data_IF_664997880739
#
_entry.id   IF_664997880739
#
_cell.length_a   1.000
_cell.length_b   1.000
_cell.length_c   1.000
_cell.angle_alpha   90.00
_cell.angle_beta   90.00
_cell.angle_gamma   90.00
#
_symmetry.space_group_name_H-M   'P 1'
#
loop_
_entity.id
_entity.type
_entity.pdbx_description
1 polymer ?
#
# COMPACT_ATOMS: atom_id res chain seq x y z
N UNK A 1 4.22 -5.91 -3.05
CA UNK A 1 4.59 -5.45 -4.63
C UNK A 1 4.50 -4.08 -4.50
N UNK A 2 5.12 -3.21 -5.25
CA UNK A 2 5.29 -1.82 -5.19
C UNK A 2 4.23 -1.39 -6.18
N UNK A 3 3.36 -0.82 -5.65
CA UNK A 3 1.53 -0.73 -6.50
C UNK A 3 0.51 -1.32 -5.72
N UNK A 4 -0.76 -0.91 -6.57
CA UNK A 4 -1.86 -1.17 -5.49
C UNK A 4 -2.56 -2.71 -5.96
N UNK A 5 -3.47 -2.84 -5.27
CA UNK A 5 -3.93 -4.33 -5.33
C UNK A 5 -5.51 -3.82 -5.75
N UNK A 6 -6.60 -4.25 -5.02
CA UNK A 6 -8.06 -4.01 -5.37
C UNK A 6 -8.17 -2.76 -4.95
N UNK A 7 -7.45 -1.87 -4.78
CA UNK A 7 -7.69 -0.04 -4.21
C UNK A 7 -7.44 0.11 -5.93
N UNK A 8 -7.95 -0.25 -6.87
CA UNK A 8 -7.95 0.32 -8.02
C UNK A 8 -9.21 0.78 -8.65
N UNK A 9 -9.61 1.63 -9.43
CA UNK A 9 -10.46 2.31 -10.31
C UNK A 9 -11.59 0.48 -10.61
N UNK A 10 -10.48 -0.89 -11.17
CA UNK A 10 -11.45 -1.90 -11.67
C UNK A 10 -11.06 -2.54 -10.66
N UNK A 11 -10.62 -2.91 -9.62
CA UNK A 11 -10.57 -3.67 -8.31
C UNK A 11 -9.23 -4.73 -8.70
N UNK A 12 -8.36 -4.32 -9.86
CA UNK A 12 -7.28 -5.30 -10.61
C UNK A 12 -6.43 -4.28 -10.38
N UNK A 13 -5.66 -4.09 -9.65
CA UNK A 13 -4.16 -2.78 -9.72
C UNK A 13 -3.33 -4.19 -9.78
N UNK A 14 -1.67 -3.95 -9.84
CA UNK A 14 -0.80 -4.66 -10.27
C UNK A 14 -0.57 -6.27 -9.51
N UNK A 15 -0.68 -5.73 -8.24
CA UNK A 15 -0.46 -6.62 -7.29
C UNK A 15 -1.53 -8.09 -7.17
N UNK A 16 -3.15 -7.27 -7.53
CA UNK A 16 -3.89 -8.42 -7.68
C UNK A 16 -3.88 -8.46 -8.92
N UNK A 17 -3.31 -8.48 -10.04
CA UNK A 17 -3.44 -8.78 -11.39
C UNK A 17 -2.31 -9.96 -11.64
N UNK A 18 -0.78 -9.82 -11.24
CA UNK A 18 0.52 -10.63 -10.98
C UNK A 18 -0.34 -11.66 -9.80
N UNK A 19 -0.86 -11.62 -8.62
CA UNK A 19 -1.48 -12.56 -7.88
C UNK A 19 -2.24 -13.47 -8.41
N UNK A 20 -3.02 -13.02 -9.28
CA UNK A 20 -3.58 -13.96 -10.02
C UNK A 20 -3.62 -14.78 -11.25
N UNK A 21 -2.44 -14.04 -12.01
CA UNK A 21 -1.50 -15.04 -13.07
C UNK A 21 -0.74 -16.11 -12.48
N UNK A 22 -0.13 -15.57 -11.31
CA UNK A 22 0.98 -16.44 -11.18
C UNK A 22 0.71 -17.53 -9.89
N UNK A 23 -1.03 -17.21 -9.47
CA UNK A 23 -1.30 -18.21 -8.23
C UNK A 23 -0.40 -17.75 -6.75
N UNK A 24 0.28 -16.89 -6.49
CA UNK A 24 1.05 -16.42 -5.60
C UNK A 24 0.26 -15.22 -4.95
N UNK A 25 0.05 -15.51 -3.35
CA UNK A 25 -0.38 -14.74 -2.38
C UNK A 25 -0.21 -13.34 -2.08
N UNK A 26 -0.60 -11.84 -2.57
CA UNK A 26 -0.13 -10.95 -3.39
C UNK A 26 -0.63 -9.83 -2.36
N UNK A 27 -0.50 -8.90 -2.09
CA UNK A 27 -0.42 -7.32 -1.47
C UNK A 27 -0.09 -5.96 -2.07
N UNK A 28 -0.49 -5.09 -2.34
CA UNK A 28 -0.07 -3.66 -2.73
C UNK A 28 0.38 -3.20 -1.57
N UNK A 29 1.17 -2.33 -1.95
CA UNK A 29 2.28 -1.00 -1.17
C UNK A 29 2.17 0.26 -2.03
N UNK A 30 1.79 0.91 -1.86
CA UNK A 30 1.49 2.53 -2.78
C UNK A 30 2.09 3.26 -1.89
N UNK A 31 3.18 4.40 -2.25
CA UNK A 31 3.85 5.69 -1.76
C UNK A 31 2.66 7.12 -2.08
N UNK A 32 1.62 6.66 -2.92
CA UNK A 32 0.91 7.71 -3.31
C UNK A 32 -0.91 6.97 -3.09
N UNK A 33 -1.32 8.22 -2.72
CA UNK A 33 -3.07 7.76 -3.09
C UNK A 33 -3.38 7.73 -4.22
N UNK A 34 -4.28 6.44 -4.57
CA UNK A 34 -4.64 6.42 -6.30
C UNK A 34 -6.26 7.29 -5.70
N UNK A 35 -6.71 7.57 -6.18
CA UNK A 35 -8.17 8.65 -6.07
C UNK A 35 -9.02 7.08 -6.79
N UNK A 36 -9.95 6.79 -5.59
CA UNK A 36 -10.81 5.60 -6.08
C UNK A 36 -12.25 6.10 -5.31
N UNK A 37 -13.14 6.15 -5.94
CA UNK A 37 -14.38 5.96 -5.64
C UNK A 37 -14.69 7.26 -4.45
N UNK A 38 -14.28 8.35 -5.25
CA UNK A 38 -14.49 9.60 -3.99
C UNK A 38 -13.35 9.80 -2.82
N UNK A 39 -12.01 9.13 -2.73
CA UNK A 39 -11.17 8.57 -1.88
C UNK A 39 -10.02 9.91 -3.14
N UNK A 40 -9.65 10.73 -1.69
CA UNK A 40 -9.03 12.16 -2.49
C UNK A 40 -7.21 11.64 -1.44
N UNK A 41 -6.20 12.44 -1.54
CA UNK A 41 -5.27 12.79 -0.16
C UNK A 41 -5.42 13.50 0.73
N UNK A 42 -6.67 14.43 0.18
CA UNK A 42 -7.02 15.42 1.29
C UNK A 42 -7.74 14.79 2.70
N UNK A 43 -9.06 13.79 1.86
CA UNK A 43 -9.57 12.91 2.63
C UNK A 43 -9.08 12.37 3.79
N UNK A 44 -7.75 10.85 3.07
CA UNK A 44 -7.03 10.36 3.55
C UNK A 44 -6.02 10.85 4.50
N UNK A 45 -5.22 12.27 4.77
CA UNK A 45 -4.92 12.95 5.52
C UNK A 45 -5.47 13.46 6.30
N UNK A 46 -6.68 13.72 6.76
CA UNK A 46 -7.80 13.98 7.52
C UNK A 46 -7.79 12.93 8.14
N UNK A 47 -7.98 11.89 7.68
CA UNK A 47 -9.10 10.51 8.72
C UNK A 47 -7.57 10.27 9.21
N UNK A 48 -6.41 10.05 8.74
CA UNK A 48 -5.17 9.71 9.33
C UNK A 48 -5.02 10.73 10.79
N UNK A 49 -4.93 11.95 10.53
CA UNK A 49 -4.45 13.24 11.32
C UNK A 49 -5.71 13.10 12.59
N UNK A 50 -7.30 12.26 12.22
CA UNK A 50 -8.14 12.31 13.25
C UNK A 50 -7.72 11.25 14.08
N UNK A 51 -7.60 10.20 12.97
CA UNK A 51 -7.78 8.48 13.69
C UNK A 51 -6.28 7.77 13.83
N UNK A 52 -5.03 8.00 13.48
CA UNK A 52 -4.14 7.31 13.24
C UNK A 52 -2.83 8.64 12.99
N UNK A 53 -2.70 9.46 13.76
CA UNK A 53 -1.53 10.70 13.98
C UNK A 53 -0.27 10.28 14.10
N UNK A 54 -0.03 8.87 14.96
CA UNK A 54 1.19 8.52 15.54
C UNK A 54 1.44 7.37 14.79
N UNK A 55 3.35 7.36 14.87
CA UNK A 55 3.51 5.83 14.08
C UNK A 55 3.47 4.69 14.70
N UNK A 56 3.26 4.17 13.65
CA UNK A 56 2.76 2.87 13.98
C UNK A 56 1.38 2.16 14.02
N UNK A 57 0.94 3.30 13.73
CA UNK A 57 -0.88 3.63 13.82
C UNK A 57 -1.21 3.30 11.83
N UNK A 58 -2.76 3.10 11.77
CA UNK A 58 -3.11 3.01 10.62
C UNK A 58 -5.01 2.97 10.30
N UNK A 59 -5.88 3.05 9.45
CA UNK A 59 -7.18 3.34 9.24
C UNK A 59 -7.38 2.40 8.39
N UNK A 60 -8.30 1.96 8.11
CA UNK A 60 -9.14 1.64 6.97
C UNK A 60 -9.52 2.58 6.20
N UNK A 61 -9.37 2.02 4.95
CA UNK A 61 -10.01 3.27 3.86
C UNK A 61 -11.16 2.72 3.27
N UNK A 62 -12.45 3.74 3.58
CA UNK A 62 -13.41 3.11 3.24
C UNK A 62 -13.99 3.58 1.67
N UNK A 63 -14.57 3.65 0.85
CA UNK A 63 -14.84 4.11 -0.73
C UNK A 63 -16.08 5.01 0.09
N UNK A 64 -16.43 6.24 -1.46
CA UNK A 64 -18.00 6.62 -0.71
C UNK A 64 -19.01 5.71 -1.29
N UNK A 65 -18.41 4.53 -1.88
CA UNK A 65 -19.75 3.77 -1.77
C UNK A 65 -19.93 2.43 -0.71
N UNK A 66 -18.55 2.50 0.30
CA UNK A 66 -18.71 1.60 1.30
C UNK A 66 -17.58 0.29 1.06
N UNK A 67 -17.05 0.31 0.36
CA UNK A 67 -16.27 -0.46 -0.39
C UNK A 67 -14.93 -0.37 0.49
N UNK A 68 -14.21 -1.30 1.38
CA UNK A 68 -13.10 -1.25 1.54
C UNK A 68 -12.26 -1.64 0.47
N UNK A 69 -10.99 -0.31 0.19
CA UNK A 69 -10.01 -0.28 -0.25
C UNK A 69 -8.37 -0.72 0.32
N UNK A 70 -8.64 -0.55 1.37
CA UNK A 70 -6.61 -1.18 1.81
C UNK A 70 -7.17 -0.52 3.36
N UNK A 71 -5.55 0.26 3.66
CA UNK A 71 -5.21 0.72 4.41
C UNK A 71 -4.45 2.14 4.81
N UNK A 72 -4.48 3.04 4.90
CA UNK A 72 -3.78 4.30 5.34
C UNK A 72 -2.68 3.74 6.21
N UNK A 73 -1.66 3.76 6.12
CA UNK A 73 -0.77 3.32 7.12
C UNK A 73 0.40 4.86 7.31
N UNK A 74 0.69 4.97 8.83
CA UNK A 74 1.56 6.17 9.40
C UNK A 74 2.80 5.35 9.81
N UNK A 75 3.99 4.62 8.76
CA UNK A 75 5.00 4.07 9.43
C UNK A 75 5.30 5.11 9.58
N UNK A 76 5.88 6.24 9.82
CA UNK A 76 6.86 7.17 9.89
C UNK A 76 6.20 8.08 11.51
N UNK A 77 5.04 8.45 11.84
CA UNK A 77 4.88 9.42 12.29
C UNK A 77 4.32 10.74 11.62
N UNK A 78 4.72 10.66 10.63
CA UNK A 78 4.11 11.73 9.70
C UNK A 78 3.37 11.27 8.47
N UNK A 79 1.90 12.26 8.90
CA UNK A 79 0.88 11.32 7.72
C UNK A 79 0.66 11.65 6.84
N UNK A 80 1.60 13.06 5.90
CA UNK A 80 2.04 12.96 4.63
C UNK A 80 2.89 11.99 3.98
N UNK A 81 3.79 11.05 4.94
CA UNK A 81 4.58 9.65 3.88
C UNK A 81 4.24 8.71 4.77
N UNK A 82 2.39 8.58 4.60
CA UNK A 82 2.07 7.22 4.87
C UNK A 82 2.27 6.40 3.61
N UNK A 83 2.07 4.89 4.05
CA UNK A 83 1.55 4.33 2.82
C UNK A 83 0.22 3.84 2.89
N UNK A 84 0.07 3.09 1.60
CA UNK A 84 -1.38 2.57 1.08
C UNK A 84 -1.28 0.80 1.17
N UNK A 85 -2.19 0.14 1.39
CA UNK A 85 -2.13 -1.05 1.76
C UNK A 85 -2.50 -1.81 1.07
N UNK A 86 -3.28 -2.62 -0.09
CA UNK A 86 -3.98 -3.46 -0.56
C UNK A 86 -4.05 -4.50 -0.55
N UNK A 87 -5.08 -5.07 -0.30
CA UNK A 87 -5.05 -6.71 -1.00
C UNK A 87 -4.92 -7.18 -2.07
N UNK A 88 -3.89 -7.89 -2.74
CA UNK A 88 -3.74 -8.51 -4.23
C UNK A 88 -4.57 -9.51 -4.87
N UNK A 89 -4.34 -10.56 -4.22
CA UNK A 89 -4.61 -11.86 -4.56
C UNK A 89 -4.37 -13.08 -3.04
N UNK A 90 -5.56 -14.17 -2.81
CA UNK A 90 -5.58 -15.16 -1.65
C UNK A 90 -4.92 -14.71 -0.57
N UNK A 91 -4.87 -13.50 -0.25
CA UNK A 91 -4.60 -12.93 1.46
C UNK A 91 -6.14 -11.78 1.61
N UNK A 92 -5.93 -12.04 2.87
CA UNK A 92 -7.00 -10.66 3.49
C UNK A 92 -6.11 -9.49 3.82
N UNK A 93 -6.90 -8.16 4.18
CA UNK A 93 -5.96 -7.39 4.46
C UNK A 93 -5.64 -7.38 5.72
N UNK A 94 -6.09 -7.51 7.09
CA UNK A 94 -5.46 -7.96 8.33
C UNK A 94 -4.07 -8.79 8.12
N UNK A 95 -3.96 -9.64 7.41
CA UNK A 95 -2.53 -10.81 7.07
C UNK A 95 -1.67 -9.98 6.31
N UNK A 96 -2.11 -8.82 5.39
CA UNK A 96 -1.35 -7.91 4.74
C UNK A 96 -0.98 -6.96 5.77
N UNK A 97 -1.50 -6.69 6.28
CA UNK A 97 -0.93 -5.87 7.34
C UNK A 97 -0.02 -5.98 8.59
N UNK A 98 -0.39 -7.66 8.74
CA UNK A 98 0.73 -7.83 9.97
C UNK A 98 1.62 -8.66 9.49
N UNK A 99 1.89 -8.85 7.72
CA UNK A 99 3.35 -9.06 6.91
C UNK A 99 3.87 -7.89 6.87
N UNK A 100 3.18 -6.91 6.25
CA UNK A 100 3.61 -5.14 6.20
C UNK A 100 4.18 -5.15 7.43
N UNK A 101 3.88 -4.92 8.58
CA UNK A 101 4.68 -4.65 10.04
C UNK A 101 6.05 -5.74 9.76
N UNK A 102 5.58 -6.05 9.59
CA UNK A 102 6.91 -7.62 10.44
C UNK A 102 7.92 -7.41 9.32
N UNK A 103 7.76 -6.36 8.41
CA UNK A 103 9.28 -6.28 7.46
C UNK A 103 9.25 -5.34 7.07
N UNK A 104 8.64 -4.21 7.83
CA UNK A 104 9.12 -2.71 7.35
C UNK A 104 9.54 -2.01 8.72
N UNK A 105 11.13 -1.42 8.62
CA UNK A 105 12.20 -0.84 9.50
C UNK A 105 11.76 0.82 9.25
N UNK A 106 11.14 0.93 7.89
CA UNK A 106 10.97 2.64 7.41
C UNK A 106 10.40 2.55 6.74
N UNK A 107 10.12 4.22 6.57
CA UNK A 107 9.16 4.36 5.27
C UNK A 107 8.27 3.33 4.32
N UNK A 108 9.33 2.65 3.64
CA UNK A 108 9.45 1.24 2.67
C UNK A 108 9.49 0.23 3.53
N UNK A 109 8.24 -0.74 3.08
CA UNK A 109 9.18 -1.91 3.63
C UNK A 109 10.38 -2.45 2.84
N UNK A 110 11.04 -3.45 3.76
CA UNK A 110 12.44 -4.03 3.13
C UNK A 110 12.42 -4.72 1.82
N UNK A 111 11.65 -5.33 1.14
CA UNK A 111 11.56 -6.17 0.07
C UNK A 111 11.54 -5.06 -0.85
N UNK A 112 10.42 -4.60 -0.95
CA UNK A 112 10.20 -2.90 -2.30
C UNK A 112 11.37 -2.44 -1.80
N UNK A 113 12.09 -1.79 -1.43
CA UNK A 113 13.29 -1.19 -1.09
C UNK A 113 14.13 -1.77 -1.22
N UNK A 114 14.24 -2.94 -1.52
CA UNK A 114 15.74 -3.88 -2.00
C UNK A 114 15.41 -4.02 -3.27
N UNK A 115 14.14 -4.41 -3.76
CA UNK A 115 13.73 -4.47 -5.51
C UNK A 115 14.14 -3.41 -6.28
N UNK A 116 13.45 -1.62 -5.51
CA UNK A 116 14.05 -0.32 -6.13
C UNK A 116 15.85 -0.25 -5.69
N UNK A 117 16.24 -0.82 -4.98
CA UNK A 117 17.70 -0.40 -4.89
C UNK A 117 18.70 -1.13 -6.05
N UNK A 118 18.03 -2.76 -6.33
CA UNK A 118 19.02 -3.45 -7.32
C UNK A 118 18.37 -3.09 -8.84
N UNK A 119 17.34 -2.60 -8.76
CA UNK A 119 16.66 -2.15 -10.37
C UNK A 119 17.78 -1.17 -10.80
N UNK A 120 18.03 0.01 -9.56
CA UNK A 120 18.47 0.93 -9.78
C UNK A 120 19.95 1.09 -10.21
N UNK A 121 20.33 -0.01 -9.66
CA UNK A 121 21.90 -0.63 -9.90
C UNK A 121 22.14 -0.72 -11.04
N UNK A 122 21.27 -1.69 -11.42
CA UNK A 122 21.12 -2.31 -12.95
C UNK A 122 21.18 -1.65 -13.96
N UNK A 123 20.20 -0.53 -13.93
CA UNK A 123 19.82 0.84 -15.31
C UNK A 123 21.01 1.35 -14.83
N UNK A 124 22.31 1.51 -14.02
CA UNK A 124 23.31 2.61 -13.61
C UNK A 124 24.33 1.67 -14.34
N UNK A 125 24.37 0.38 -14.61
CA UNK A 125 25.08 -0.29 -15.46
C UNK A 125 25.16 -0.41 -16.92
N UNK A 126 24.14 -0.03 -17.37
CA UNK A 126 23.56 -0.21 -18.31
C UNK A 126 23.99 1.21 -19.08
N UNK A 127 23.60 1.97 -18.52
CA UNK A 127 24.25 3.60 -19.05
C UNK A 127 25.25 4.06 -18.99
#
# INVERSE_FOLDING_TARGET
MDGNGVWHPRRAGIASHFGVLSGIPCFGVSKNVLYVDGITREKIKELLTEKAPEKDQYVEVISDSGDILGLAYNVTGSVNSAVYISVGHKITLATACNIFKSVTKYRICEPIRQADLLSREIVAKLS
#
